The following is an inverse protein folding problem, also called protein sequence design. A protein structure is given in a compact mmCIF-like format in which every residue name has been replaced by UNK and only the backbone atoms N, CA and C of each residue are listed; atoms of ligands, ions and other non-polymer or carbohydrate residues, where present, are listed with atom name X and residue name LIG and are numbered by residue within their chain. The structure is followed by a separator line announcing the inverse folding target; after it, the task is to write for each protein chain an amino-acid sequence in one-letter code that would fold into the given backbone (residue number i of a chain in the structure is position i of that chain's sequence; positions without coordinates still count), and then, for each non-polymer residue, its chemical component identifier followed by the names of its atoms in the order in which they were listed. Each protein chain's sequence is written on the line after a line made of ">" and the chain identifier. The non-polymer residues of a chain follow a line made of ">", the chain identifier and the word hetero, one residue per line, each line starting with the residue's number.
data_IF_416448417105
#
_entry.id   IF_416448417105
#
_cell.length_a   1.000
_cell.length_b   1.000
_cell.length_c   1.000
_cell.angle_alpha   90.00
_cell.angle_beta   90.00
_cell.angle_gamma   90.00
#
_symmetry.space_group_name_H-M   'P 1'
#
loop_
_entity.id
_entity.type
_entity.pdbx_description
1 polymer ?
#
# COMPACT_ATOMS: atom_id res chain seq x y z
N UNK A 1 8.25 6.06 4.81
CA UNK A 1 8.95 4.97 4.10
C UNK A 1 8.31 3.80 2.58
N UNK A 2 6.97 3.91 3.25
CA UNK A 2 5.84 2.81 2.07
C UNK A 2 5.93 3.78 0.81
N UNK A 3 5.84 5.39 0.90
CA UNK A 3 6.10 5.43 -0.30
C UNK A 3 7.25 5.81 -1.09
N UNK A 4 8.70 5.28 -0.32
CA UNK A 4 9.41 5.04 -1.51
C UNK A 4 9.31 3.78 -1.55
N UNK A 5 8.96 2.83 -1.25
CA UNK A 5 9.01 1.60 -1.61
C UNK A 5 7.82 1.33 -2.52
N UNK A 6 6.80 2.16 -2.69
CA UNK A 6 6.13 2.05 -3.75
C UNK A 6 6.88 2.74 -4.91
N UNK A 7 7.47 4.04 -4.75
CA UNK A 7 7.91 4.36 -6.32
C UNK A 7 9.34 3.56 -7.29
N UNK A 8 9.97 2.38 -5.76
CA UNK A 8 10.61 1.57 -6.37
C UNK A 8 9.99 0.46 -6.94
N UNK A 9 8.76 -0.23 -6.20
CA UNK A 9 7.86 -1.38 -6.77
C UNK A 9 7.52 -0.61 -8.17
N UNK A 10 6.78 0.28 -8.74
CA UNK A 10 6.15 0.77 -9.79
C UNK A 10 7.36 0.85 -10.78
N UNK A 11 8.41 1.62 -10.15
CA UNK A 11 9.57 1.65 -11.31
C UNK A 11 10.19 0.04 -12.06
N UNK A 12 10.21 -0.88 -10.81
CA UNK A 12 10.57 -2.31 -11.47
C UNK A 12 9.26 -3.00 -12.21
N UNK A 13 8.03 -2.66 -12.04
CA UNK A 13 7.11 -3.10 -13.18
C UNK A 13 7.13 -2.47 -14.00
N UNK A 14 6.91 -1.31 -14.41
CA UNK A 14 6.47 -0.87 -15.55
C UNK A 14 8.04 -0.90 -16.67
N UNK A 15 8.94 -0.29 -15.90
CA UNK A 15 10.39 -0.02 -16.74
C UNK A 15 10.85 -1.81 -16.95
N UNK A 16 10.28 -2.85 -16.35
CA UNK A 16 11.38 -4.13 -16.55
C UNK A 16 12.59 -4.18 -15.94
N UNK A 17 12.81 -3.71 -14.93
CA UNK A 17 14.09 -3.35 -14.62
C UNK A 17 14.81 -4.62 -13.17
N UNK A 18 15.42 -3.93 -12.48
CA UNK A 18 16.11 -4.99 -11.73
C UNK A 18 16.75 -4.11 -10.35
N UNK A 19 16.37 -4.49 -9.42
CA UNK A 19 16.60 -3.75 -8.11
C UNK A 19 18.12 -4.54 -7.61
N UNK A 20 18.58 -3.78 -7.23
CA UNK A 20 19.83 -4.48 -6.42
C UNK A 20 19.88 -4.52 -4.50
N UNK A 21 19.64 -5.13 -3.59
CA UNK A 21 19.99 -5.28 -2.68
C UNK A 21 20.65 -6.13 -2.04
N UNK A 22 21.73 -5.55 -1.14
CA UNK A 22 22.59 -6.39 -0.55
C UNK A 22 23.27 -7.38 -1.71
N UNK A 23 23.86 -7.26 -2.95
CA UNK A 23 24.12 -7.76 -3.49
C UNK A 23 23.22 -8.99 -4.22
N UNK A 24 22.13 -9.11 -3.95
CA UNK A 24 20.82 -9.71 -4.27
C UNK A 24 20.15 -8.63 -5.37
N UNK A 25 19.66 -9.02 -6.37
CA UNK A 25 18.85 -8.22 -7.69
C UNK A 25 17.77 -9.00 -7.50
N UNK A 26 16.69 -8.22 -7.89
CA UNK A 26 15.06 -8.68 -7.59
C UNK A 26 14.62 -8.21 -9.33
N UNK A 27 13.50 -8.58 -10.11
CA UNK A 27 12.95 -8.50 -10.92
C UNK A 27 11.64 -7.99 -9.57
N UNK A 28 10.40 -7.25 -10.16
CA UNK A 28 8.83 -7.05 -10.43
C UNK A 28 8.46 -7.78 -9.64
N UNK A 29 8.48 -9.09 -9.90
CA UNK A 29 7.60 -10.62 -9.38
C UNK A 29 8.39 -11.10 -7.99
N UNK A 30 9.81 -11.29 -7.76
CA UNK A 30 10.57 -11.60 -7.11
C UNK A 30 10.12 -10.34 -5.57
N UNK A 31 10.23 -9.11 -6.41
CA UNK A 31 10.23 -7.68 -4.71
C UNK A 31 8.72 -8.12 -4.75
N UNK A 32 7.81 -8.64 -5.24
CA UNK A 32 6.46 -8.23 -5.04
C UNK A 32 6.28 -9.88 -3.98
N UNK A 33 7.19 -10.57 -4.32
CA UNK A 33 7.01 -12.23 -3.69
C UNK A 33 7.48 -11.54 -1.89
N UNK A 34 8.90 -10.78 -2.01
CA UNK A 34 9.26 -10.28 -1.10
C UNK A 34 8.65 -9.85 0.40
N UNK A 35 7.78 -8.84 -0.47
CA UNK A 35 6.76 -8.49 0.55
C UNK A 35 5.50 -8.88 1.10
N UNK A 36 5.36 -10.08 0.29
CA UNK A 36 3.89 -11.11 0.15
C UNK A 36 4.62 -11.97 2.02
N UNK A 37 5.84 -12.17 1.59
CA UNK A 37 6.32 -13.24 2.96
C UNK A 37 6.29 -12.56 3.97
N UNK A 38 6.30 -10.77 4.12
CA UNK A 38 6.00 -10.11 5.25
C UNK A 38 4.48 -10.10 5.57
N UNK A 39 3.85 -10.17 4.40
CA UNK A 39 2.29 -9.92 4.82
C UNK A 39 2.33 -11.28 5.59
N UNK A 40 2.39 -12.77 4.64
CA UNK A 40 1.72 -14.10 4.99
C UNK A 40 2.30 -14.21 6.57
N UNK A 41 3.33 -13.74 7.16
CA UNK A 41 3.98 -14.02 8.44
C UNK A 41 3.30 -13.09 9.57
N UNK A 42 2.35 -11.98 9.11
CA UNK A 42 1.78 -11.06 9.77
C UNK A 42 0.44 -11.40 9.50
N UNK A 43 -0.40 -9.93 8.55
CA UNK A 43 -1.80 -9.78 8.71
C UNK A 43 -2.50 -11.76 8.29
N UNK A 44 -1.55 -11.97 6.95
CA UNK A 44 -2.04 -13.11 6.79
C UNK A 44 -1.68 -14.62 7.88
N UNK A 45 -1.33 -14.23 8.56
CA UNK A 45 -1.39 -15.43 9.86
C UNK A 45 -2.13 -14.70 10.91
N UNK A 46 -2.90 -13.52 10.68
CA UNK A 46 -3.50 -13.43 11.70
C UNK A 46 -3.12 -12.85 12.78
N UNK A 47 -2.19 -11.92 12.88
CA UNK A 47 -1.00 -11.10 13.80
C UNK A 47 -1.35 -9.93 13.44
N UNK A 48 -1.53 -8.96 14.45
CA UNK A 48 -1.75 -7.34 14.55
C UNK A 48 -0.20 -7.23 14.80
N UNK A 49 0.61 -6.82 13.77
CA UNK A 49 2.21 -6.20 13.83
C UNK A 49 2.07 -5.05 12.82
N UNK A 50 2.56 -3.76 13.23
CA UNK A 50 2.67 -2.84 12.66
C UNK A 50 4.11 -3.16 11.38
N UNK A 51 4.05 -3.56 10.81
CA UNK A 51 4.82 -3.79 9.94
C UNK A 51 4.85 -3.53 8.22
N UNK A 52 5.64 -2.37 7.58
CA UNK A 52 5.20 -1.80 6.63
C UNK A 52 5.23 -2.45 5.43
N UNK A 53 6.11 -3.22 5.37
CA UNK A 53 6.32 -4.79 4.49
C UNK A 53 5.01 -5.10 3.82
N UNK A 54 4.69 -5.82 5.29
CA UNK A 54 3.07 -6.31 4.94
C UNK A 54 1.69 -5.25 4.30
N UNK A 55 2.04 -4.03 4.74
CA UNK A 55 1.03 -2.88 4.12
C UNK A 55 1.12 -2.89 3.07
N UNK A 56 2.80 -2.86 2.22
CA UNK A 56 2.95 -2.28 0.73
C UNK A 56 2.39 -3.39 0.15
N UNK A 57 2.67 -4.73 0.84
CA UNK A 57 2.10 -5.74 0.00
C UNK A 57 0.41 -5.59 -0.64
N UNK A 58 -0.41 -5.03 0.39
CA UNK A 58 -1.56 -4.69 0.38
C UNK A 58 -1.80 -3.78 -0.50
N UNK A 59 -1.27 -2.75 -0.90
CA UNK A 59 -1.14 -1.55 -1.83
C UNK A 59 -0.92 -2.08 -2.75
N UNK A 60 0.17 -2.99 -3.00
CA UNK A 60 0.33 -3.85 -4.66
C UNK A 60 -0.45 -4.85 -5.17
N UNK A 61 -1.68 -5.52 -4.61
CA UNK A 61 -2.55 -6.20 -4.53
C UNK A 61 -4.02 -5.04 -5.51
N UNK A 62 -3.82 -3.78 -4.83
CA UNK A 62 -4.65 -2.80 -5.47
C UNK A 62 -4.38 -2.53 -6.50
N UNK A 63 -2.84 -2.13 -6.76
CA UNK A 63 -1.69 -2.23 -8.39
C UNK A 63 -2.76 -2.93 -9.22
N UNK A 64 -2.52 -4.51 -9.04
CA UNK A 64 -2.63 -5.38 -9.36
C UNK A 64 -4.11 -5.71 -9.81
N UNK A 65 -5.03 -5.04 -9.30
CA UNK A 65 -6.39 -5.06 -9.68
C UNK A 65 -6.69 -3.90 -10.07
N UNK A 66 -6.55 -2.84 -10.33
CA UNK A 66 -6.74 -1.33 -11.10
C UNK A 66 -5.22 -0.90 -11.76
N UNK A 67 -4.69 -1.35 -12.10
CA UNK A 67 -3.57 -0.90 -12.69
C UNK A 67 -2.93 0.40 -11.63
N UNK A 68 -1.06 1.07 -11.61
CA UNK A 68 -0.39 1.42 -11.20
C UNK A 68 -1.29 3.33 -11.15
N UNK A 69 -1.77 3.15 -12.31
CA UNK A 69 -2.55 4.55 -12.65
C UNK A 69 -3.73 5.42 -11.51
N UNK A 70 -4.16 4.02 -11.19
CA UNK A 70 -5.19 4.50 -9.88
C UNK A 70 -4.26 5.10 -8.55
N UNK A 71 -3.52 5.27 -8.16
CA UNK A 71 -2.06 5.60 -7.35
C UNK A 71 -1.49 6.74 -8.01
N UNK A 72 -1.46 7.33 -9.26
CA UNK A 72 -1.02 8.41 -9.91
C UNK A 72 -2.17 9.49 -9.67
N UNK A 73 -3.46 8.82 -9.85
CA UNK A 73 -4.56 9.81 -10.04
C UNK A 73 -5.24 10.18 -8.39
N UNK A 74 -4.76 9.43 -7.56
CA UNK A 74 -4.71 9.13 -5.95
C UNK A 74 -4.24 10.29 -5.46
N UNK A 75 -2.90 10.21 -5.66
CA UNK A 75 -1.62 11.11 -5.64
C UNK A 75 -2.20 12.76 -6.32
N UNK A 76 -2.59 12.64 -7.73
CA UNK A 76 -2.84 13.93 -7.77
C UNK A 76 -4.03 14.76 -7.33
N UNK A 77 -5.13 14.28 -6.58
CA UNK A 77 -6.41 14.59 -5.64
C UNK A 77 -5.99 15.03 -3.95
N UNK A 78 -4.57 14.28 -3.98
CA UNK A 78 -4.44 14.38 -2.14
C UNK A 78 -3.00 15.62 -2.67
N UNK A 79 -2.52 15.82 -3.64
CA UNK A 79 -1.58 17.25 -4.02
C UNK A 79 -2.40 18.42 -4.40
N UNK A 80 -3.84 17.70 -4.25
CA UNK A 80 -4.58 19.59 -4.96
C UNK A 80 -5.33 19.78 -3.19
N UNK A 81 -5.12 19.15 -2.21
CA UNK A 81 -5.49 19.31 -0.52
C UNK A 81 -5.07 20.75 -0.07
N UNK A 82 -5.77 21.43 0.31
CA UNK A 82 -5.26 22.80 1.35
C UNK A 82 -4.21 22.51 2.72
N UNK A 83 -3.67 23.25 2.91
CA UNK A 83 -2.99 23.37 4.07
C UNK A 83 -4.23 23.02 5.38
N UNK A 84 -3.55 22.09 6.18
CA UNK A 84 -4.53 21.62 7.34
C UNK A 84 -6.06 20.56 7.14
N UNK A 85 -5.96 20.65 5.79
CA UNK A 85 -6.68 19.14 5.49
C UNK A 85 -6.87 17.63 6.31
N UNK A 86 -5.31 17.82 6.28
CA UNK A 86 -4.97 16.62 7.01
C UNK A 86 -4.56 16.71 8.62
N UNK A 87 -4.64 18.28 9.04
CA UNK A 87 -4.45 18.40 10.90
C UNK A 87 -5.15 17.17 11.72
N UNK A 88 -5.85 16.57 10.89
CA UNK A 88 -7.16 15.75 11.67
C UNK A 88 -6.54 13.88 12.10
N UNK A 89 -5.51 14.14 10.98
CA UNK A 89 -5.16 12.47 11.11
C UNK A 89 -4.01 12.50 12.09
N UNK A 90 -4.14 11.90 13.26
CA UNK A 90 -3.54 11.87 14.71
C UNK A 90 -2.94 10.12 14.43
N UNK A 91 -3.53 9.09 13.72
CA UNK A 91 -2.65 7.67 13.90
C UNK A 91 -2.69 7.47 12.75
N UNK A 92 -1.59 6.71 12.74
CA UNK A 92 -1.09 5.52 11.72
C UNK A 92 -2.75 5.20 10.83
N UNK A 93 -3.66 4.86 11.00
CA UNK A 93 -4.73 4.31 11.26
C UNK A 93 -5.18 5.61 10.18
N UNK A 94 -5.42 5.93 10.55
CA UNK A 94 -6.09 7.54 10.24
C UNK A 94 -5.28 7.27 8.76
N UNK A 95 -4.57 7.95 8.70
CA UNK A 95 -3.52 8.07 7.63
C UNK A 95 -3.75 7.13 6.59
N UNK A 96 -3.96 5.84 6.93
CA UNK A 96 -4.28 4.87 6.02
C UNK A 96 -5.81 4.77 5.15
N UNK A 97 -6.65 5.47 6.27
CA UNK A 97 -8.10 5.07 5.82
C UNK A 97 -8.21 6.52 4.85
N UNK A 98 -7.75 7.42 5.46
CA UNK A 98 -7.97 8.72 4.56
C UNK A 98 -7.15 8.39 2.82
N UNK A 99 -6.31 8.01 2.54
CA UNK A 99 -5.06 7.52 1.77
C UNK A 99 -5.85 6.57 0.92
N UNK A 100 -6.80 5.45 1.42
CA UNK A 100 -7.90 4.51 0.93
C UNK A 100 -8.94 5.21 0.42
N UNK A 101 -9.39 6.17 0.99
CA UNK A 101 -10.75 6.99 0.65
C UNK A 101 -10.01 7.97 -0.82
N UNK A 102 -8.97 7.98 -0.92
CA UNK A 102 -8.88 8.88 -2.16
C UNK A 102 -7.99 8.03 -3.25
N UNK A 103 -8.06 6.76 -3.28
CA UNK A 103 -7.60 5.45 -3.76
C UNK A 103 -8.81 5.01 -4.22
N UNK A 104 -9.63 4.85 -3.49
CA UNK A 104 -11.08 4.69 -3.90
C UNK A 104 -12.00 5.60 -4.78
N UNK A 105 -11.70 6.59 -4.50
CA UNK A 105 -12.44 8.12 -5.58
C UNK A 105 -11.72 7.47 -7.01
N UNK A 106 -9.93 7.23 -6.97
CA UNK A 106 -9.94 7.32 -8.24
C UNK A 106 -10.31 5.94 -9.08
N UNK A 107 -10.33 4.79 -8.14
CA UNK A 107 -10.59 3.54 -8.39
C UNK A 107 -12.25 3.36 -8.94
N UNK A 108 -12.74 4.38 -8.75
CA UNK A 108 -14.47 4.76 -9.10
C UNK A 108 -15.13 3.94 -7.95
N UNK A 109 -14.28 2.50 -6.75
CA UNK A 109 -15.48 1.91 -6.31
C UNK A 109 -14.44 1.80 -4.81
N UNK A 110 -15.21 1.07 -3.67
CA UNK A 110 -14.65 1.37 -2.23
C UNK A 110 -13.54 0.14 -2.27
N UNK A 111 -12.10 0.15 -2.39
CA UNK A 111 -11.11 -0.58 -2.15
C UNK A 111 -10.99 -1.54 -0.75
N UNK A 112 -11.33 -0.57 -0.22
CA UNK A 112 -11.57 -1.04 1.66
C UNK A 112 -12.22 -2.66 1.11
N UNK A 113 -13.63 -2.55 0.70
CA UNK A 113 -14.30 -3.70 0.41
C UNK A 113 -14.06 -4.48 -0.48
N UNK A 114 -13.45 -4.29 -1.66
CA UNK A 114 -12.81 -4.96 -2.73
C UNK A 114 -11.89 -5.60 -2.85
N UNK A 115 -11.02 -4.96 -1.61
CA UNK A 115 -9.03 -5.45 -1.89
C UNK A 115 -9.22 -5.71 -0.62
N UNK A 116 -9.78 -5.64 0.68
CA UNK A 116 -9.63 -6.08 1.72
C UNK A 116 -10.77 -6.93 2.48
N UNK A 117 -10.14 -8.19 3.03
CA UNK A 117 -11.43 -8.87 3.98
C UNK A 117 -11.41 -8.25 5.58
N UNK A 118 -12.51 -8.29 6.01
CA UNK A 118 -12.98 -7.68 7.60
C UNK A 118 -11.94 -7.76 8.59
N UNK A 119 -11.41 -8.87 8.51
CA UNK A 119 -10.56 -9.59 9.14
C UNK A 119 -9.18 -8.66 9.17
N UNK A 120 -8.47 -8.45 7.89
CA UNK A 120 -7.49 -7.92 7.56
C UNK A 120 -7.23 -6.55 7.69
N UNK A 121 -8.67 -6.03 7.87
CA UNK A 121 -8.73 -4.42 8.03
C UNK A 121 -8.59 -4.52 10.11
N UNK A 122 -9.32 -5.15 10.62
CA UNK A 122 -9.38 -5.22 11.88
C UNK A 122 -7.95 -5.14 12.36
N UNK A 123 -7.12 -6.14 11.93
CA UNK A 123 -6.14 -6.25 12.57
C UNK A 123 -4.88 -5.00 11.91
N UNK A 124 -5.30 -4.13 10.56
CA UNK A 124 -4.42 -3.38 10.17
C UNK A 124 -4.79 -2.06 11.04
N UNK A 125 -6.02 -1.65 11.55
CA UNK A 125 -6.35 -1.01 12.54
C UNK A 125 -5.86 -1.33 13.97
N UNK A 126 -5.57 -2.49 14.81
CA UNK A 126 -4.89 -2.68 15.85
C UNK A 126 -3.74 -2.65 15.62
N UNK A 127 -2.75 -2.87 14.12
CA UNK A 127 -1.64 -2.18 14.58
C UNK A 127 -1.25 -1.49 14.03
N UNK A 128 -2.01 -0.84 14.04
CA UNK A 128 -1.60 1.14 13.05
C UNK A 128 -2.64 1.80 14.73
N UNK A 129 -3.01 2.32 15.39
CA UNK A 129 -4.01 2.36 16.44
C UNK A 129 -2.18 2.77 17.94
#
# INVERSE_FOLDING_TARGET
>A
EIFANFRMSYALEDCGGRMGQRGVFYTGAENMNYYKIAYDETIGAGVAKNNGDALHYTFMRIARKYGWKVYEEAFRLLYALEEGETAMLKTDYDKFCFFLSYVSKAAGEDVCKTCYSQKELELIEESLK
#
